data_IF_847267847017
#
_entry.id   IF_847267847017
#
_cell.length_a   1.000
_cell.length_b   1.000
_cell.length_c   1.000
_cell.angle_alpha   90.00
_cell.angle_beta   90.00
_cell.angle_gamma   90.00
#
_symmetry.space_group_name_H-M   'P 1'
#
loop_
_entity.id
_entity.type
_entity.pdbx_description
1 polymer ?
#
# COMPACT_ATOMS: atom_id res chain seq x y z
N UNK A 1 -31.96 62.32 46.72
CA UNK A 1 -31.26 60.68 46.96
C UNK A 1 -31.49 60.38 45.76
N UNK A 2 -30.71 60.24 44.66
CA UNK A 2 -30.76 59.71 42.94
C UNK A 2 -29.76 58.54 43.15
N UNK A 3 -29.91 57.13 43.30
CA UNK A 3 -28.91 56.60 43.06
C UNK A 3 -28.63 56.19 41.37
N UNK A 4 -27.49 56.88 40.58
CA UNK A 4 -27.26 56.55 39.47
C UNK A 4 -26.60 55.25 39.28
N UNK A 5 -26.73 54.34 38.70
CA UNK A 5 -26.77 52.91 38.56
C UNK A 5 -26.16 53.13 37.14
N UNK A 6 -24.78 53.06 37.18
CA UNK A 6 -23.56 52.54 36.20
C UNK A 6 -23.34 51.46 35.64
N UNK A 7 -24.01 51.27 34.28
CA UNK A 7 -24.25 49.82 33.35
C UNK A 7 -23.24 49.79 32.99
N UNK A 8 -22.21 48.72 33.53
CA UNK A 8 -20.59 48.55 32.79
C UNK A 8 -21.60 47.43 31.98
N UNK A 9 -21.13 47.90 30.34
CA UNK A 9 -21.10 47.33 29.66
C UNK A 9 -19.69 46.55 29.10
N UNK A 10 -19.99 44.98 29.31
CA UNK A 10 -18.55 44.61 29.31
C UNK A 10 -19.01 43.33 27.73
N UNK A 11 -18.33 44.34 26.94
CA UNK A 11 -18.25 44.03 25.44
C UNK A 11 -16.84 43.22 25.17
N UNK A 12 -17.54 41.80 25.09
CA UNK A 12 -16.58 40.57 25.11
C UNK A 12 -15.96 40.26 23.64
N UNK A 13 -14.96 40.74 23.38
CA UNK A 13 -14.25 40.67 22.17
C UNK A 13 -13.81 39.21 22.31
N UNK A 14 -14.96 38.67 21.36
CA UNK A 14 -14.07 37.29 20.82
C UNK A 14 -13.44 37.25 19.88
N UNK A 15 -12.20 36.95 20.39
CA UNK A 15 -11.45 37.01 19.26
C UNK A 15 -11.14 35.69 18.48
N UNK A 16 -11.67 35.49 17.52
CA UNK A 16 -12.00 34.27 16.12
C UNK A 16 -10.11 34.09 16.05
N UNK A 17 -9.40 33.74 16.85
CA UNK A 17 -8.32 33.36 16.52
C UNK A 17 -8.74 32.44 14.94
N UNK A 18 -8.35 32.38 13.88
CA UNK A 18 -8.16 31.61 12.07
C UNK A 18 -7.70 30.22 12.74
N UNK A 19 -7.29 29.30 13.55
CA UNK A 19 -6.67 27.99 13.20
C UNK A 19 -6.31 28.07 12.08
N UNK A 20 -5.06 28.43 11.40
CA UNK A 20 -4.53 28.25 10.48
C UNK A 20 -4.17 26.63 10.28
N UNK A 21 -4.66 25.20 10.06
CA UNK A 21 -4.19 24.46 10.22
C UNK A 21 -3.21 24.43 9.49
N UNK A 22 -1.83 23.54 9.76
CA UNK A 22 -0.66 23.31 8.51
C UNK A 22 -1.82 22.35 7.65
N UNK A 23 -2.05 22.75 6.64
CA UNK A 23 -2.20 21.82 5.31
C UNK A 23 -0.78 20.97 5.08
N UNK A 24 -1.19 19.74 5.56
CA UNK A 24 -0.25 18.91 5.26
C UNK A 24 -0.54 18.97 3.83
N UNK A 25 0.84 19.09 3.46
CA UNK A 25 1.05 19.61 2.07
C UNK A 25 1.97 17.92 1.81
N UNK A 26 0.74 17.31 1.59
CA UNK A 26 1.06 15.91 0.53
C UNK A 26 2.10 16.18 -0.40
N UNK A 27 3.20 15.84 0.00
CA UNK A 27 4.28 15.82 -0.73
C UNK A 27 3.69 15.04 -2.04
N UNK A 28 3.41 15.64 -3.46
CA UNK A 28 3.08 14.43 -4.54
C UNK A 28 4.23 14.34 -5.07
N UNK A 29 4.71 13.19 -4.38
CA UNK A 29 5.60 12.27 -5.41
C UNK A 29 5.51 12.54 -6.55
N UNK A 30 6.64 12.90 -7.38
CA UNK A 30 7.24 13.74 -8.49
C UNK A 30 7.00 11.57 -9.10
N UNK A 31 5.90 11.69 -9.97
CA UNK A 31 5.76 10.63 -10.64
C UNK A 31 6.62 10.50 -11.50
N UNK A 32 7.88 10.16 -11.66
CA UNK A 32 8.91 10.15 -12.83
C UNK A 32 8.13 9.61 -13.87
N UNK A 33 8.07 10.37 -14.48
CA UNK A 33 7.51 9.75 -15.92
C UNK A 33 8.40 8.76 -16.09
N UNK A 34 8.63 7.88 -15.66
CA UNK A 34 8.96 6.45 -16.62
C UNK A 34 8.03 5.86 -17.60
N UNK A 35 8.86 5.58 -18.96
CA UNK A 35 8.06 4.72 -19.73
C UNK A 35 7.02 3.76 -19.32
N UNK A 36 6.06 4.12 -19.47
CA UNK A 36 4.78 3.44 -19.51
C UNK A 36 5.12 1.75 -19.67
N UNK A 37 5.51 0.93 -19.08
CA UNK A 37 5.56 -0.42 -19.28
C UNK A 37 4.34 -0.93 -19.53
N UNK A 38 3.98 -1.84 -20.71
CA UNK A 38 2.76 -2.05 -20.80
C UNK A 38 2.67 -3.83 -19.93
N UNK A 39 1.53 -3.75 -19.20
CA UNK A 39 1.57 -4.86 -18.46
C UNK A 39 0.72 -5.69 -19.50
N UNK A 40 0.67 -6.77 -19.16
CA UNK A 40 -0.31 -7.69 -19.95
C UNK A 40 -1.73 -7.24 -19.78
N UNK A 41 -2.46 -7.72 -20.83
CA UNK A 41 -4.16 -7.56 -20.11
C UNK A 41 -4.31 -8.35 -19.27
N UNK A 42 -3.79 -9.74 -19.48
CA UNK A 42 -4.18 -10.95 -18.55
C UNK A 42 -3.40 -10.36 -16.66
N UNK A 43 -2.75 -9.44 -16.54
CA UNK A 43 -2.61 -8.89 -15.65
C UNK A 43 -3.68 -8.46 -14.53
N UNK A 44 -4.29 -7.42 -14.53
CA UNK A 44 -5.35 -7.13 -13.64
C UNK A 44 -6.43 -8.11 -13.86
N UNK A 45 -7.20 -7.82 -12.97
CA UNK A 45 -8.57 -8.62 -12.37
C UNK A 45 -8.44 -9.33 -10.92
N UNK A 46 -9.44 -10.33 -10.62
CA UNK A 46 -9.35 -10.54 -9.18
C UNK A 46 -8.64 -12.39 -9.34
N UNK A 47 -7.39 -12.44 -8.20
CA UNK A 47 -6.80 -13.55 -8.12
C UNK A 47 -6.72 -13.87 -6.78
N UNK A 48 -7.29 -14.99 -6.58
CA UNK A 48 -7.32 -16.18 -5.29
C UNK A 48 -5.39 -16.44 -5.40
N UNK A 49 -5.44 -15.94 -4.24
CA UNK A 49 -3.30 -15.90 -4.03
C UNK A 49 -3.46 -17.14 -3.04
N UNK A 50 -2.44 -18.43 -3.15
CA UNK A 50 -2.54 -19.43 -2.70
C UNK A 50 -0.48 -18.79 -1.99
N UNK A 51 0.01 -18.63 -0.86
CA UNK A 51 1.36 -18.24 -0.46
C UNK A 51 2.00 -19.85 0.25
N UNK A 52 2.76 -20.09 0.15
CA UNK A 52 3.69 -20.98 0.95
C UNK A 52 5.37 -20.45 1.01
N UNK A 53 5.67 -20.42 2.10
CA UNK A 53 7.14 -19.68 2.45
C UNK A 53 8.34 -20.61 2.05
N UNK A 54 8.66 -20.26 1.70
CA UNK A 54 10.07 -21.40 1.24
C UNK A 54 11.17 -20.89 1.87
N UNK A 55 10.94 -19.66 2.63
CA UNK A 55 12.48 -19.26 3.72
C UNK A 55 12.23 -18.41 4.40
N UNK A 56 12.93 -18.03 5.45
CA UNK A 56 12.96 -16.67 6.32
C UNK A 56 13.63 -16.97 7.31
N UNK A 57 14.00 -15.47 7.88
CA UNK A 57 15.20 -15.46 9.56
C UNK A 57 13.94 -14.95 10.14
N UNK A 58 12.67 -14.91 10.47
CA UNK A 58 11.78 -14.95 11.07
C UNK A 58 10.95 -15.31 11.27
N UNK A 59 10.28 -16.91 11.73
CA UNK A 59 9.68 -17.70 11.32
C UNK A 59 7.99 -17.51 12.20
N UNK A 60 8.48 -16.22 13.51
CA UNK A 60 7.33 -16.05 14.56
C UNK A 60 6.60 -15.03 13.49
N UNK A 61 7.29 -14.24 13.43
CA UNK A 61 6.34 -13.09 12.05
C UNK A 61 5.80 -13.67 11.41
N UNK A 62 6.58 -14.50 10.17
CA UNK A 62 6.03 -14.81 8.74
C UNK A 62 5.13 -16.21 9.04
N UNK A 63 4.02 -16.23 8.80
CA UNK A 63 2.92 -17.74 9.03
C UNK A 63 3.81 -18.66 7.63
N UNK A 64 4.10 -20.10 7.56
CA UNK A 64 4.20 -20.80 6.99
C UNK A 64 3.28 -20.51 5.49
N UNK A 65 1.96 -20.34 5.58
CA UNK A 65 1.09 -20.79 4.35
C UNK A 65 0.20 -19.47 4.97
N UNK A 66 -0.26 -19.10 3.55
CA UNK A 66 -1.39 -18.27 3.28
C UNK A 66 -2.16 -18.30 1.90
N UNK A 67 -3.29 -17.50 2.20
CA UNK A 67 -4.46 -17.37 1.43
C UNK A 67 -4.79 -15.77 1.39
N UNK A 68 -4.97 -15.28 -0.06
CA UNK A 68 -5.30 -14.19 -0.07
C UNK A 68 -6.02 -13.82 -1.02
N UNK A 69 -6.78 -12.06 -1.11
CA UNK A 69 -7.60 -11.80 -2.46
C UNK A 69 -6.73 -10.62 -3.06
N UNK A 70 -6.08 -10.87 -3.96
CA UNK A 70 -5.86 -9.95 -4.98
C UNK A 70 -6.84 -9.17 -5.95
N UNK A 71 -7.09 -8.03 -6.04
CA UNK A 71 -7.75 -7.03 -6.85
C UNK A 71 -6.42 -6.25 -7.50
N UNK A 72 -5.81 -6.14 -8.89
CA UNK A 72 -4.97 -5.19 -9.33
C UNK A 72 -5.85 -4.85 -10.45
N UNK A 73 -5.77 -3.78 -10.29
CA UNK A 73 -6.81 -2.86 -10.96
C UNK A 73 -5.59 -1.41 -11.37
N UNK A 74 -6.12 -1.00 -12.65
CA UNK A 74 -5.39 0.37 -12.91
C UNK A 74 -6.49 1.20 -13.26
N UNK A 75 -6.27 2.68 -13.05
CA UNK A 75 -6.98 3.55 -13.16
C UNK A 75 -5.84 5.21 -13.25
N UNK A 76 -6.64 5.77 -14.28
CA UNK A 76 -5.49 6.74 -14.83
C UNK A 76 -4.01 5.67 -14.62
N UNK A 77 -2.61 6.38 -14.39
CA UNK A 77 -1.41 6.07 -14.57
C UNK A 77 -0.72 5.20 -13.34
N UNK A 78 -1.48 4.81 -13.00
CA UNK A 78 -1.60 4.10 -11.13
C UNK A 78 -2.00 3.00 -11.12
N UNK A 79 -1.58 1.58 -11.06
CA UNK A 79 -1.94 0.18 -10.54
C UNK A 79 -2.22 -0.06 -9.35
N UNK A 80 -3.05 -0.51 -8.68
CA UNK A 80 -3.59 -0.64 -7.23
C UNK A 80 -3.69 -2.11 -7.49
N UNK A 81 -3.61 -2.61 -6.02
CA UNK A 81 -3.36 -3.91 -5.50
C UNK A 81 -4.17 -3.50 -4.11
N UNK A 82 -5.19 -4.61 -4.08
CA UNK A 82 -6.36 -4.30 -2.88
C UNK A 82 -6.77 -5.97 -2.90
N UNK A 83 -7.02 -5.96 -1.53
CA UNK A 83 -7.54 -6.97 -1.13
C UNK A 83 -8.81 -6.52 -0.05
N UNK A 84 -10.42 -7.00 -0.67
CA UNK A 84 -11.32 -6.12 -0.44
C UNK A 84 -11.91 -6.36 0.69
N UNK A 85 -11.49 -8.29 1.10
CA UNK A 85 -11.73 -8.75 2.57
C UNK A 85 -11.04 -8.03 3.82
N UNK A 86 -9.52 -7.71 3.48
CA UNK A 86 -9.22 -7.07 4.72
C UNK A 86 -9.00 -5.26 4.83
N UNK A 87 -9.53 -4.74 3.29
CA UNK A 87 -9.80 -3.54 2.87
C UNK A 87 -7.99 -2.68 2.92
N UNK A 88 -7.16 -3.84 2.98
CA UNK A 88 -5.79 -3.23 2.39
C UNK A 88 -5.49 -3.00 1.23
N UNK A 89 -5.16 -1.81 1.01
CA UNK A 89 -4.75 -1.28 -0.85
C UNK A 89 -3.08 -0.78 -0.83
N UNK A 90 -2.53 -1.05 -1.98
CA UNK A 90 -1.44 -0.62 -2.25
C UNK A 90 -1.10 0.05 -3.58
N UNK A 91 -0.42 1.49 -3.83
CA UNK A 91 -0.43 1.35 -5.28
C UNK A 91 1.13 0.31 -5.04
N UNK A 92 1.16 -0.20 -6.92
CA UNK A 92 1.99 -0.94 -7.19
C UNK A 92 3.07 -0.53 -8.27
N UNK A 93 4.41 -0.78 -7.97
CA UNK A 93 4.88 -0.15 -8.94
C UNK A 93 5.89 -1.36 -9.87
N UNK A 94 5.80 -1.06 -11.14
CA UNK A 94 6.13 -2.14 -12.16
C UNK A 94 7.30 -1.88 -12.67
N UNK A 95 8.28 -2.42 -12.37
CA UNK A 95 9.71 -2.80 -12.15
C UNK A 95 10.16 -3.34 -13.81
N UNK A 96 10.15 -4.98 -13.90
CA UNK A 96 10.38 -5.24 -15.19
C UNK A 96 8.72 -6.60 -15.92
N UNK A 97 8.77 -6.08 -17.21
CA UNK A 97 7.78 -7.41 -18.12
C UNK A 97 8.58 -7.57 -19.05
N UNK A 98 8.59 -9.30 -19.36
CA UNK A 98 9.43 -9.50 -19.83
C UNK A 98 8.64 -11.41 -20.47
N UNK A 99 7.99 -11.73 -21.67
CA UNK A 99 7.55 -13.15 -22.08
C UNK A 99 6.74 -13.20 -20.96
N UNK A 100 5.68 -12.54 -20.24
CA UNK A 100 4.46 -12.86 -19.49
C UNK A 100 5.08 -12.97 -18.20
N UNK A 101 6.39 -12.50 -17.91
CA UNK A 101 6.71 -12.50 -16.49
C UNK A 101 6.73 -11.00 -15.73
N UNK A 102 5.66 -10.85 -14.94
CA UNK A 102 6.08 -9.27 -14.31
C UNK A 102 6.59 -8.77 -13.27
N UNK A 103 7.58 -8.29 -13.23
CA UNK A 103 7.77 -7.79 -11.86
C UNK A 103 7.40 -6.90 -11.08
N UNK A 104 6.45 -6.78 -9.87
CA UNK A 104 6.43 -5.18 -9.25
C UNK A 104 6.99 -5.25 -7.71
N UNK A 105 6.73 -4.08 -7.07
CA UNK A 105 6.88 -3.67 -6.16
C UNK A 105 5.83 -3.02 -5.06
N UNK A 106 5.77 -3.24 -3.93
CA UNK A 106 4.36 -2.56 -3.49
C UNK A 106 5.49 -2.29 -1.78
N UNK A 107 4.84 -1.54 -1.10
CA UNK A 107 5.08 -1.07 0.15
C UNK A 107 3.95 -0.26 1.28
N UNK A 108 4.12 -0.61 2.26
CA UNK A 108 3.43 -0.15 3.32
C UNK A 108 3.52 0.17 4.72
N UNK A 109 3.10 1.45 5.57
CA UNK A 109 3.72 1.81 6.70
C UNK A 109 2.36 1.91 7.19
N UNK A 110 2.51 1.00 8.47
CA UNK A 110 1.73 1.08 9.58
C UNK A 110 2.77 1.09 11.30
N UNK A 111 2.32 2.10 11.42
CA UNK A 111 3.09 3.14 12.89
C UNK A 111 4.86 3.07 12.63
N UNK A 112 5.59 2.21 13.33
CA UNK A 112 6.84 1.85 13.26
C UNK A 112 7.35 0.88 12.10
N UNK A 113 6.49 0.14 11.68
CA UNK A 113 6.82 -1.04 11.03
C UNK A 113 6.65 -0.42 9.39
N UNK A 114 7.55 -0.87 8.47
CA UNK A 114 7.60 -0.39 7.07
C UNK A 114 7.80 -2.11 6.36
N UNK A 115 6.65 -2.45 5.81
CA UNK A 115 6.39 -3.92 4.83
C UNK A 115 6.77 -3.53 3.15
N UNK A 116 7.91 -3.79 3.05
CA UNK A 116 8.30 -3.88 1.32
C UNK A 116 8.03 -4.98 0.99
N UNK A 117 7.73 -5.35 -0.57
CA UNK A 117 7.01 -6.86 -1.24
C UNK A 117 7.81 -6.08 -2.42
N UNK A 118 8.41 -7.43 -2.87
CA UNK A 118 8.84 -7.33 -4.46
C UNK A 118 8.61 -8.67 -4.84
N UNK A 119 7.83 -8.79 -5.96
CA UNK A 119 6.74 -9.85 -6.64
C UNK A 119 7.15 -10.02 -8.35
N UNK A 120 7.26 -11.07 -8.22
CA UNK A 120 7.93 -11.71 -9.39
C UNK A 120 6.85 -12.91 -9.55
N UNK A 121 5.54 -12.80 -11.02
CA UNK A 121 5.14 -13.53 -11.54
C UNK A 121 5.44 -13.98 -13.08
N UNK A 122 4.72 -15.33 -13.02
CA UNK A 122 4.64 -15.44 -14.63
C UNK A 122 2.76 -15.81 -15.09
N UNK A 123 2.01 -15.23 -16.04
CA UNK A 123 1.43 -15.29 -16.22
C UNK A 123 1.27 -16.25 -17.60
N UNK A 124 0.08 -17.69 -17.23
CA UNK A 124 -0.25 -18.11 -17.91
C UNK A 124 -1.87 -17.97 -18.12
N UNK A 125 -2.54 -17.84 -18.58
CA UNK A 125 -4.20 -17.66 -18.81
C UNK A 125 -4.77 -17.09 -17.46
N UNK A 126 -5.68 -18.14 -17.22
CA UNK A 126 -6.10 -17.80 -15.71
C UNK A 126 -5.34 -18.34 -14.66
N UNK A 127 -4.28 -18.31 -14.69
CA UNK A 127 -3.38 -18.74 -13.62
C UNK A 127 -2.00 -18.24 -13.72
N UNK A 128 -1.04 -17.65 -12.55
CA UNK A 128 0.37 -17.36 -12.46
C UNK A 128 0.83 -18.04 -11.40
N UNK A 129 1.95 -17.89 -11.55
CA UNK A 129 2.82 -18.85 -10.57
C UNK A 129 4.47 -17.54 -10.04
N UNK A 130 4.76 -18.25 -9.14
CA UNK A 130 5.58 -17.08 -8.87
C UNK A 130 6.41 -16.77 -7.62
N UNK A 131 7.05 -16.06 -7.27
CA UNK A 131 7.54 -15.20 -6.33
C UNK A 131 7.70 -14.18 -5.57
N UNK A 132 6.88 -14.27 -3.90
CA UNK A 132 7.29 -13.14 -2.72
C UNK A 132 7.83 -12.77 -2.12
N UNK A 133 8.83 -11.71 -2.18
CA UNK A 133 10.21 -11.48 -1.29
C UNK A 133 9.37 -10.26 -0.58
N UNK A 134 9.48 -10.33 0.95
CA UNK A 134 8.60 -9.94 2.09
C UNK A 134 9.75 -9.43 2.64
N UNK A 135 10.31 -8.02 2.99
CA UNK A 135 10.93 -7.40 4.12
C UNK A 135 10.16 -6.16 4.84
N UNK A 136 9.98 -6.79 6.17
CA UNK A 136 9.74 -6.10 7.24
C UNK A 136 10.87 -5.34 8.13
N UNK A 137 10.68 -3.68 8.17
CA UNK A 137 11.34 -3.27 8.38
C UNK A 137 10.62 -2.66 9.97
N UNK A 138 11.48 -2.61 11.01
CA UNK A 138 10.94 -2.12 12.27
C UNK A 138 12.11 -0.31 12.10
N UNK A 139 11.13 0.79 12.52
CA UNK A 139 11.94 1.74 12.52
C UNK A 139 11.80 2.33 13.97
N UNK A 140 12.79 2.87 14.40
CA UNK A 140 12.60 3.98 16.13
C UNK A 140 11.75 5.24 15.69
N UNK A 141 10.72 5.14 16.25
CA UNK A 141 9.98 6.30 17.13
C UNK A 141 10.77 7.83 16.85
N UNK A 142 12.22 7.55 17.26
CA UNK A 142 12.59 9.34 17.54
C UNK A 142 13.20 9.33 17.09
N UNK A 143 13.97 9.07 15.90
CA UNK A 143 14.64 9.04 14.62
C UNK A 143 14.57 8.54 13.47
N UNK A 144 13.81 7.37 13.20
CA UNK A 144 13.72 6.37 11.84
C UNK A 144 14.30 5.54 11.49
N UNK A 145 15.18 5.69 12.25
CA UNK A 145 16.31 4.54 11.66
C UNK A 145 15.60 2.98 11.78
N UNK A 146 16.24 2.19 11.20
CA UNK A 146 16.23 0.95 10.66
C UNK A 146 16.62 0.36 12.05
N UNK A 147 16.01 -0.54 13.04
CA UNK A 147 16.32 -0.99 14.57
C UNK A 147 16.23 -2.81 14.27
N UNK A 148 15.63 -2.96 13.02
CA UNK A 148 15.39 -4.52 12.90
C UNK A 148 14.80 -4.57 11.76
N UNK A 149 15.60 -5.73 10.60
CA UNK A 149 14.77 -6.29 9.36
C UNK A 149 14.25 -7.79 9.90
N UNK A 150 13.60 -8.03 9.17
CA UNK A 150 13.32 -9.70 8.81
C UNK A 150 12.43 -9.90 7.56
N UNK A 151 12.86 -11.04 7.55
CA UNK A 151 12.54 -11.33 5.28
C UNK A 151 11.60 -12.63 5.12
N UNK A 152 11.11 -12.61 4.24
CA UNK A 152 10.43 -14.20 3.70
C UNK A 152 10.73 -13.82 2.48
N UNK A 153 10.37 -15.80 2.14
CA UNK A 153 10.59 -15.45 0.72
C UNK A 153 9.24 -16.81 0.65
N UNK A 154 8.09 -16.44 -0.68
CA UNK A 154 7.18 -17.01 -0.64
C UNK A 154 7.27 -17.85 -1.83
N UNK A 155 6.81 -18.98 -2.19
CA UNK A 155 6.36 -19.44 -3.56
C UNK A 155 4.83 -18.59 -3.68
N UNK A 156 4.40 -18.27 -4.53
CA UNK A 156 3.06 -17.92 -4.58
C UNK A 156 2.23 -17.93 -6.34
N UNK A 157 0.61 -18.63 -5.91
CA UNK A 157 0.16 -19.48 -7.17
C UNK A 157 -1.13 -18.64 -6.99
N UNK A 158 -1.68 -18.03 -8.38
CA UNK A 158 -3.08 -17.46 -7.98
C UNK A 158 -3.60 -18.30 -9.54
N UNK A 159 -4.93 -18.17 -8.90
CA UNK A 159 -5.89 -18.66 -9.56
C UNK A 159 -7.25 -17.57 -9.77
N UNK A 160 -7.22 -17.22 -11.52
CA UNK A 160 -8.14 -15.73 -11.56
C UNK A 160 -9.38 -16.47 -11.15
N UNK A 161 -10.22 -15.13 -10.47
CA UNK A 161 -11.69 -15.48 -10.06
C UNK A 161 -12.59 -14.29 -10.54
N UNK A 162 -12.34 -13.42 -11.05
CA UNK A 162 -13.31 -12.44 -11.63
C UNK A 162 -12.01 -11.30 -12.58
N UNK A 163 -13.02 -10.82 -13.14
CA UNK A 163 -12.11 -9.49 -14.13
C UNK A 163 -10.99 -10.12 -14.88
N UNK A 164 -11.40 -9.89 -16.10
CA UNK A 164 -11.21 -9.45 -17.42
C UNK A 164 -11.47 -10.57 -18.38
N UNK A 165 -12.27 -9.59 -19.34
CA UNK A 165 -12.24 -9.52 -20.89
C UNK A 165 -12.19 -11.15 -21.46
N UNK A 166 -13.46 -11.52 -21.37
CA UNK A 166 -14.29 -11.95 -22.37
C UNK A 166 -14.23 -11.25 -23.49
N UNK A 167 -13.65 -11.01 -24.47
CA UNK A 167 -13.47 -10.80 -25.34
C UNK A 167 -13.97 -11.98 -26.07
#
# INVERSE_FOLDING_TARGET
MIKSIFKFFLVLILCVVPCAFPECSYSSDMVLKGSVVRVPNGFFGSWRVKSVRISTDSPATFKEKGLDLWNISQEFDVIKLSNPFSGASAQITIQNVHNGNVEFSKSGKNGSKLLSDTVTISIKGDRFEGYDVLKLETLSDVDGRIMKTETAKYLVIGDRIAGQDIE
#
